data_IF_443103682230
#
_entry.id   IF_443103682230
#
_cell.length_a   1.000
_cell.length_b   1.000
_cell.length_c   1.000
_cell.angle_alpha   90.00
_cell.angle_beta   90.00
_cell.angle_gamma   90.00
#
_symmetry.space_group_name_H-M   'P 1'
#
loop_
_entity.id
_entity.type
_entity.pdbx_description
1 polymer ?
#
# COMPACT_ATOMS: atom_id res chain seq x y z
N UNK A 1 26.90 42.75 41.40
CA UNK A 1 24.99 42.27 42.07
C UNK A 1 25.44 41.26 41.69
N UNK A 2 24.93 39.97 42.16
CA UNK A 2 24.91 38.26 42.62
C UNK A 2 24.05 37.62 41.15
N UNK A 3 24.92 36.64 40.06
CA UNK A 3 24.35 35.40 40.31
C UNK A 3 23.46 34.93 39.63
N UNK A 4 22.48 33.54 39.35
CA UNK A 4 23.58 32.55 38.66
C UNK A 4 22.29 31.83 38.38
N UNK A 5 22.31 30.77 37.43
CA UNK A 5 21.51 29.27 37.22
C UNK A 5 19.81 29.58 36.97
N UNK A 6 19.68 28.73 35.88
CA UNK A 6 18.94 27.32 35.41
C UNK A 6 17.75 27.15 36.05
N UNK A 7 16.95 26.42 35.49
CA UNK A 7 16.25 25.14 36.26
C UNK A 7 14.53 24.84 36.21
N UNK A 8 13.79 24.79 35.29
CA UNK A 8 12.66 23.51 35.42
C UNK A 8 11.98 23.70 36.34
N UNK A 9 10.82 23.56 36.67
CA UNK A 9 9.60 22.41 37.05
C UNK A 9 8.19 23.24 37.63
N UNK A 10 7.35 22.47 37.31
CA UNK A 10 5.77 22.00 37.29
C UNK A 10 5.27 23.25 37.18
N UNK A 11 4.03 23.68 36.37
CA UNK A 11 3.33 22.99 36.29
C UNK A 11 2.03 23.70 36.52
N UNK A 12 0.84 24.06 35.82
CA UNK A 12 -0.29 24.20 36.07
C UNK A 12 -1.06 24.75 34.85
N UNK A 13 -2.29 23.93 34.37
CA UNK A 13 -3.13 24.13 33.31
C UNK A 13 -3.89 25.42 33.97
N UNK A 14 -3.75 26.25 32.56
CA UNK A 14 -4.62 27.72 32.58
C UNK A 14 -5.68 27.39 31.15
N UNK A 15 -6.83 26.81 31.59
CA UNK A 15 -8.02 26.19 31.02
C UNK A 15 -8.30 28.22 31.09
N UNK A 16 -8.50 28.27 29.32
CA UNK A 16 -9.49 29.17 28.95
C UNK A 16 -10.67 28.87 29.03
N UNK A 17 -11.26 29.98 30.06
CA UNK A 17 -12.44 30.24 30.34
C UNK A 17 -13.34 31.14 29.60
N UNK A 18 -14.26 31.07 28.50
CA UNK A 18 -15.49 31.87 28.51
C UNK A 18 -16.35 31.48 29.17
N UNK A 19 -16.88 32.50 30.42
CA UNK A 19 -18.26 32.80 30.85
C UNK A 19 -19.53 31.84 30.42
N UNK A 20 -19.90 31.19 31.27
CA UNK A 20 -21.57 31.37 31.93
C UNK A 20 -21.83 31.70 32.85
N UNK A 21 -22.23 33.10 32.75
CA UNK A 21 -22.83 33.27 34.14
C UNK A 21 -24.49 33.21 34.30
N UNK A 22 -24.53 32.45 35.47
CA UNK A 22 -25.26 33.12 36.73
C UNK A 22 -26.82 33.07 36.19
N UNK A 23 -27.89 32.19 36.87
CA UNK A 23 -28.21 32.15 38.30
C UNK A 23 -29.56 30.98 38.09
N UNK A 24 -29.55 29.87 38.68
CA UNK A 24 -29.64 29.35 39.91
C UNK A 24 -30.96 29.82 40.74
N UNK A 25 -31.69 29.72 41.22
CA UNK A 25 -32.54 28.91 41.74
C UNK A 25 -33.54 29.43 42.70
N UNK A 26 -35.04 28.51 43.56
CA UNK A 26 -35.11 28.51 44.51
C UNK A 26 -36.77 29.33 44.91
N UNK A 27 -37.80 28.80 44.82
CA UNK A 27 -38.80 28.37 45.38
C UNK A 27 -40.39 29.43 45.66
N UNK A 28 -40.80 28.87 46.17
CA UNK A 28 -42.26 29.68 46.96
C UNK A 28 -43.01 30.29 46.02
N UNK A 29 -44.76 30.45 45.81
CA UNK A 29 -45.66 29.97 46.45
C UNK A 29 -46.97 30.71 46.25
N UNK A 30 -47.81 29.56 46.08
CA UNK A 30 -49.25 29.46 46.15
C UNK A 30 -49.97 30.81 45.76
N UNK A 31 -51.33 31.04 45.47
CA UNK A 31 -52.21 30.78 44.18
C UNK A 31 -52.84 32.23 44.04
N UNK A 32 -53.38 32.12 42.69
CA UNK A 32 -54.65 33.01 42.91
C UNK A 32 -55.74 32.76 40.95
N UNK A 33 -56.61 32.10 41.29
CA UNK A 33 -57.89 32.27 40.98
C UNK A 33 -58.02 32.77 38.92
N UNK A 34 -58.71 30.89 38.30
CA UNK A 34 -59.50 31.71 37.12
C UNK A 34 -59.39 32.31 36.18
N UNK A 35 -60.05 31.86 35.26
CA UNK A 35 -60.72 32.02 33.80
C UNK A 35 -60.58 30.69 33.39
N UNK A 36 -61.98 30.20 32.88
CA UNK A 36 -62.86 29.01 32.54
C UNK A 36 -62.58 29.68 30.85
N UNK A 37 -62.47 28.43 30.06
CA UNK A 37 -63.07 27.44 29.48
C UNK A 37 -62.19 26.46 28.02
N UNK A 38 -63.31 25.71 27.74
CA UNK A 38 -62.72 24.41 26.68
C UNK A 38 -61.52 23.01 27.23
N UNK A 39 -62.55 22.23 27.61
CA UNK A 39 -62.16 20.80 27.03
C UNK A 39 -61.37 20.78 25.95
N UNK A 40 -60.46 19.93 26.14
CA UNK A 40 -59.91 19.11 25.09
C UNK A 40 -59.82 17.34 25.84
N UNK A 41 -60.42 16.89 25.49
CA UNK A 41 -60.97 15.52 25.80
C UNK A 41 -59.65 14.70 25.17
N UNK A 42 -58.46 14.00 26.34
CA UNK A 42 -57.88 12.75 26.19
C UNK A 42 -58.36 11.73 25.46
N UNK A 43 -58.58 11.89 24.30
CA UNK A 43 -59.05 10.32 23.70
C UNK A 43 -57.64 9.41 23.19
N UNK A 44 -57.51 8.32 24.52
CA UNK A 44 -56.87 7.55 23.69
C UNK A 44 -57.16 6.70 22.81
N UNK A 45 -56.90 7.32 21.36
CA UNK A 45 -56.91 6.00 20.40
C UNK A 45 -56.43 4.65 20.51
N UNK A 46 -57.11 3.61 20.93
CA UNK A 46 -56.66 2.32 20.80
C UNK A 46 -56.57 1.87 19.50
N UNK A 47 -55.84 1.57 18.87
CA UNK A 47 -55.76 1.63 17.47
C UNK A 47 -56.23 0.03 17.42
N UNK A 48 -57.31 0.24 16.30
CA UNK A 48 -58.22 -1.16 16.03
C UNK A 48 -56.62 -2.33 15.79
N UNK A 49 -57.00 -3.02 16.40
CA UNK A 49 -56.29 -4.58 15.37
C UNK A 49 -56.91 -4.89 14.28
N UNK A 50 -57.83 -4.91 13.36
CA UNK A 50 -57.56 -4.51 12.07
C UNK A 50 -56.75 -2.97 11.47
N UNK A 51 -56.24 -2.03 11.89
CA UNK A 51 -55.09 -1.18 11.25
C UNK A 51 -53.89 -1.63 11.35
N UNK A 52 -53.57 -2.84 12.64
CA UNK A 52 -52.74 -3.49 13.07
C UNK A 52 -52.48 -4.56 11.78
N UNK A 53 -53.02 -4.81 11.40
CA UNK A 53 -52.91 -6.40 10.45
C UNK A 53 -52.89 -5.42 9.04
N UNK A 54 -53.50 -4.78 8.67
CA UNK A 54 -53.55 -3.94 7.68
C UNK A 54 -52.32 -2.91 7.67
N UNK A 55 -51.27 -2.82 8.20
CA UNK A 55 -49.99 -2.16 8.43
C UNK A 55 -48.86 -3.29 8.48
N UNK A 56 -49.58 -4.35 8.78
CA UNK A 56 -48.10 -5.56 8.56
C UNK A 56 -48.42 -6.30 7.44
N UNK A 57 -49.67 -6.38 6.87
CA UNK A 57 -49.58 -6.93 5.57
C UNK A 57 -49.57 -5.86 4.04
N UNK A 58 -49.46 -4.50 4.62
CA UNK A 58 -48.84 -3.56 3.41
C UNK A 58 -47.90 -3.92 3.34
N UNK A 59 -46.65 -3.85 4.71
CA UNK A 59 -45.41 -4.00 5.11
C UNK A 59 -44.57 -5.19 4.19
N UNK A 60 -45.38 -6.41 4.44
CA UNK A 60 -44.61 -7.66 3.87
C UNK A 60 -45.00 -7.34 2.71
N UNK A 61 -46.19 -7.27 1.72
CA UNK A 61 -46.24 -7.33 0.47
C UNK A 61 -45.05 -5.97 -0.08
N UNK A 62 -44.79 -5.08 0.67
CA UNK A 62 -44.14 -3.75 0.13
C UNK A 62 -42.42 -4.24 -0.11
N UNK A 63 -42.33 -5.14 1.19
CA UNK A 63 -40.95 -6.16 1.28
C UNK A 63 -40.41 -7.31 0.08
N UNK A 64 -41.52 -8.24 0.17
CA UNK A 64 -41.72 -8.73 -0.98
C UNK A 64 -41.68 -8.45 -2.44
N UNK A 65 -41.87 -7.07 -2.52
CA UNK A 65 -42.13 -6.79 -4.09
C UNK A 65 -40.56 -5.65 -4.56
N UNK A 66 -40.20 -4.85 -3.49
CA UNK A 66 -39.07 -3.93 -3.24
C UNK A 66 -37.77 -5.16 -3.60
N UNK A 67 -37.72 -6.01 -2.42
CA UNK A 67 -36.20 -7.10 -2.74
C UNK A 67 -36.07 -7.74 -3.92
N UNK A 68 -37.19 -8.03 -4.00
CA UNK A 68 -36.80 -9.08 -5.42
C UNK A 68 -36.54 -7.79 -6.80
N UNK A 69 -36.95 -6.74 -7.07
CA UNK A 69 -36.63 -5.86 -7.92
C UNK A 69 -35.35 -5.12 -7.71
N UNK A 70 -35.20 -5.11 -6.43
CA UNK A 70 -33.91 -4.25 -5.75
C UNK A 70 -32.84 -4.92 -6.60
N UNK A 71 -32.92 -6.57 -6.09
CA UNK A 71 -32.14 -7.58 -6.56
C UNK A 71 -31.57 -7.67 -7.91
N UNK A 72 -33.25 -7.73 -9.08
CA UNK A 72 -32.92 -8.17 -10.16
C UNK A 72 -32.23 -6.73 -10.88
N UNK A 73 -32.23 -5.44 -10.09
CA UNK A 73 -31.54 -4.23 -10.75
C UNK A 73 -30.35 -4.21 -10.48
N UNK A 74 -29.89 -4.97 -9.25
CA UNK A 74 -28.41 -5.40 -8.94
C UNK A 74 -28.06 -6.47 -9.96
N UNK A 75 -28.43 -7.51 -10.17
CA UNK A 75 -27.94 -8.52 -11.01
C UNK A 75 -27.87 -7.88 -12.64
N UNK A 76 -28.67 -7.09 -12.69
CA UNK A 76 -28.35 -6.35 -14.27
C UNK A 76 -27.50 -5.40 -14.16
N UNK A 77 -27.09 -4.39 -13.08
CA UNK A 77 -25.98 -3.85 -12.91
C UNK A 77 -24.42 -4.91 -12.88
N UNK A 78 -24.68 -5.78 -12.15
CA UNK A 78 -23.66 -7.06 -12.09
C UNK A 78 -23.25 -7.23 -13.71
N UNK A 79 -24.21 -7.97 -14.18
CA UNK A 79 -24.40 -8.17 -15.63
C UNK A 79 -23.61 -7.18 -16.63
N UNK A 80 -24.11 -6.04 -16.03
CA UNK A 80 -23.95 -4.59 -17.14
C UNK A 80 -22.44 -4.19 -16.77
N UNK A 81 -22.03 -4.88 -15.67
CA UNK A 81 -20.25 -4.46 -15.26
C UNK A 81 -19.64 -5.85 -15.45
N UNK A 82 -20.28 -7.07 -15.82
CA UNK A 82 -19.60 -8.23 -16.62
C UNK A 82 -19.05 -8.47 -17.31
N UNK A 83 -20.08 -7.79 -18.67
CA UNK A 83 -20.51 -7.47 -19.83
C UNK A 83 -19.37 -6.28 -20.66
N UNK A 84 -19.23 -5.52 -19.74
CA UNK A 84 -18.30 -4.09 -19.85
C UNK A 84 -16.85 -4.84 -19.97
N UNK A 85 -16.41 -6.05 -19.65
CA UNK A 85 -15.24 -6.31 -19.20
C UNK A 85 -14.59 -7.42 -20.46
N UNK A 86 -15.51 -7.46 -21.57
CA UNK A 86 -14.91 -7.99 -22.76
C UNK A 86 -14.66 -7.05 -23.85
N UNK A 87 -13.68 -6.64 -23.93
CA UNK A 87 -13.01 -5.98 -25.45
C UNK A 87 -13.02 -4.28 -25.24
N UNK A 88 -12.05 -3.77 -24.78
CA UNK A 88 -11.55 -2.58 -25.01
C UNK A 88 -10.37 -2.34 -23.81
N UNK A 89 -9.51 -2.31 -24.10
CA UNK A 89 -8.22 -1.84 -23.22
C UNK A 89 -8.57 -0.42 -23.24
N UNK A 90 -8.91 0.20 -21.89
CA UNK A 90 -8.76 1.32 -21.92
C UNK A 90 -7.66 1.57 -21.87
N UNK A 91 -7.06 2.69 -22.57
CA UNK A 91 -5.58 3.03 -22.60
C UNK A 91 -5.13 3.99 -21.49
N UNK A 92 -4.19 2.92 -20.92
CA UNK A 92 -3.35 3.14 -19.47
C UNK A 92 -2.06 2.58 -20.17
N UNK A 93 -1.20 3.43 -19.68
CA UNK A 93 0.45 3.64 -19.61
C UNK A 93 1.04 2.52 -19.91
N UNK A 94 0.57 1.35 -20.41
CA UNK A 94 1.11 -0.18 -21.13
C UNK A 94 1.56 0.19 -22.50
N UNK A 95 0.72 1.85 -23.09
CA UNK A 95 0.96 1.55 -24.69
C UNK A 95 2.47 1.56 -25.44
N UNK A 96 3.22 3.07 -23.98
CA UNK A 96 4.86 2.31 -24.39
C UNK A 96 5.32 1.45 -23.98
N UNK A 97 5.12 0.95 -23.26
CA UNK A 97 5.75 -0.66 -22.22
C UNK A 97 5.36 -1.55 -23.54
N UNK A 98 4.37 -1.62 -24.17
CA UNK A 98 4.08 -2.79 -25.37
C UNK A 98 5.14 -2.10 -26.37
N UNK A 99 5.61 -1.33 -26.91
CA UNK A 99 6.15 -0.81 -28.16
C UNK A 99 7.56 -0.87 -27.89
N UNK A 100 8.27 -0.82 -26.96
CA UNK A 100 9.75 -1.26 -26.48
C UNK A 100 9.74 -2.28 -25.66
N UNK A 101 8.87 -3.38 -25.34
CA UNK A 101 8.56 -4.62 -24.83
C UNK A 101 8.83 -5.33 -26.40
N UNK A 102 8.01 -5.11 -27.36
CA UNK A 102 8.39 -6.12 -28.61
C UNK A 102 9.75 -6.53 -28.99
N UNK A 103 10.63 -5.49 -29.22
CA UNK A 103 11.96 -5.87 -29.61
C UNK A 103 13.29 -6.12 -28.83
N UNK A 104 12.60 -6.44 -27.36
CA UNK A 104 13.57 -6.76 -26.15
C UNK A 104 12.53 -8.03 -25.08
N UNK A 105 11.87 -8.09 -25.38
CA UNK A 105 10.87 -9.70 -25.33
C UNK A 105 12.35 -10.67 -24.67
N UNK A 106 12.92 -11.40 -26.22
CA UNK A 106 13.93 -12.12 -26.32
C UNK A 106 15.31 -12.04 -24.54
N UNK A 107 15.58 -10.95 -24.83
CA UNK A 107 16.27 -10.71 -23.72
C UNK A 107 15.70 -11.12 -22.16
N UNK A 108 14.47 -10.58 -21.92
CA UNK A 108 13.99 -10.50 -20.35
C UNK A 108 13.70 -12.24 -20.47
N UNK A 109 13.05 -12.77 -21.79
CA UNK A 109 12.58 -14.36 -21.57
C UNK A 109 13.89 -15.31 -21.67
N UNK A 110 15.38 -14.66 -21.92
CA UNK A 110 16.81 -15.16 -21.42
C UNK A 110 16.91 -15.58 -20.08
N UNK A 111 16.18 -14.62 -19.18
CA UNK A 111 16.40 -14.67 -17.58
C UNK A 111 15.15 -15.51 -16.92
N UNK A 112 14.70 -16.50 -17.22
CA UNK A 112 13.81 -16.94 -16.88
C UNK A 112 14.34 -18.04 -16.47
N UNK A 113 14.38 -18.75 -14.85
CA UNK A 113 14.81 -19.86 -14.49
C UNK A 113 13.31 -20.75 -14.25
N UNK A 114 13.86 -22.45 -14.14
CA UNK A 114 13.04 -23.34 -13.61
C UNK A 114 12.49 -23.15 -12.80
N UNK A 115 11.89 -23.06 -12.41
CA UNK A 115 11.04 -23.07 -10.39
C UNK A 115 11.83 -24.37 -10.06
N UNK A 116 12.05 -25.36 -10.63
CA UNK A 116 12.63 -26.78 -9.63
C UNK A 116 13.99 -26.56 -9.41
N UNK A 117 14.76 -25.43 -10.24
CA UNK A 117 15.56 -24.84 -10.04
C UNK A 117 16.18 -23.81 -8.68
N UNK A 118 14.94 -23.00 -8.81
CA UNK A 118 14.49 -21.89 -7.54
C UNK A 118 14.29 -22.96 -6.51
N UNK A 119 13.99 -23.83 -6.50
CA UNK A 119 13.17 -24.56 -5.17
C UNK A 119 14.33 -25.18 -4.89
N UNK A 120 15.14 -25.99 -5.52
CA UNK A 120 16.09 -26.43 -5.21
C UNK A 120 17.23 -25.70 -4.49
N UNK A 121 17.78 -24.51 -4.87
CA UNK A 121 18.30 -23.43 -4.45
C UNK A 121 17.94 -22.96 -2.98
N UNK A 122 16.84 -22.71 -3.30
CA UNK A 122 16.07 -22.54 -1.73
C UNK A 122 15.91 -23.39 -0.50
N UNK A 123 16.33 -24.88 -0.97
CA UNK A 123 15.84 -25.88 -0.21
C UNK A 123 13.83 -25.57 -0.14
N UNK A 124 13.64 -26.03 -0.77
CA UNK A 124 11.66 -25.46 -1.54
C UNK A 124 11.11 -24.63 -0.33
N UNK A 125 12.19 -23.79 -0.51
CA UNK A 125 11.59 -22.01 -0.28
C UNK A 125 11.43 -22.85 1.66
N UNK A 126 12.85 -23.47 2.52
CA UNK A 126 12.44 -23.47 3.47
C UNK A 126 12.58 -21.67 4.83
N UNK A 127 11.73 -22.24 5.81
CA UNK A 127 11.68 -21.09 6.46
C UNK A 127 13.24 -20.92 7.46
N UNK A 128 14.20 -21.94 7.46
CA UNK A 128 15.52 -21.37 7.90
C UNK A 128 15.98 -20.60 6.47
N UNK A 129 15.94 -20.81 5.05
CA UNK A 129 16.81 -19.76 4.89
C UNK A 129 15.69 -18.00 4.01
N UNK A 130 14.52 -18.30 4.82
CA UNK A 130 13.57 -16.72 5.21
C UNK A 130 15.16 -15.41 5.62
N UNK A 131 14.73 -14.51 4.76
CA UNK A 131 15.74 -13.23 5.00
C UNK A 131 14.32 -12.06 5.23
N UNK A 132 13.74 -12.40 5.17
CA UNK A 132 12.45 -11.48 4.76
C UNK A 132 10.89 -11.73 4.97
N UNK A 133 10.26 -10.82 5.17
CA UNK A 133 8.30 -10.63 4.76
C UNK A 133 8.00 -9.48 4.75
N UNK A 134 7.22 -9.44 3.44
CA UNK A 134 6.88 -8.19 3.92
C UNK A 134 5.86 -8.09 2.85
N UNK A 135 4.54 -7.08 2.33
CA UNK A 135 3.44 -6.58 1.48
C UNK A 135 3.43 -7.70 0.39
N UNK A 136 4.75 -8.14 -0.04
CA UNK A 136 4.46 -8.42 -1.39
C UNK A 136 5.33 -9.58 -1.08
N UNK A 137 5.62 -10.43 -0.33
CA UNK A 137 5.74 -11.64 -0.23
C UNK A 137 6.55 -11.87 0.54
N UNK A 138 7.27 -13.10 0.70
CA UNK A 138 8.46 -13.82 1.33
C UNK A 138 9.76 -13.56 0.32
N UNK A 139 10.65 -13.64 1.29
CA UNK A 139 12.25 -13.10 0.33
C UNK A 139 12.67 -14.46 1.45
N UNK A 140 13.96 -15.29 0.56
CA UNK A 140 14.59 -16.36 0.53
C UNK A 140 15.84 -16.55 0.24
N UNK A 141 16.79 -16.84 0.79
CA UNK A 141 18.10 -17.28 0.95
C UNK A 141 18.45 -17.82 -0.26
N UNK A 142 18.87 -18.14 -1.24
CA UNK A 142 19.64 -19.83 -2.03
C UNK A 142 20.89 -19.86 -2.89
N UNK A 143 21.06 -20.96 -2.65
CA UNK A 143 22.35 -21.23 -3.35
C UNK A 143 21.98 -21.56 -4.66
N UNK A 144 22.57 -20.86 -6.08
CA UNK A 144 22.05 -21.74 -7.54
C UNK A 144 23.27 -22.82 -7.59
N UNK A 145 23.75 -23.60 -8.45
CA UNK A 145 24.42 -24.99 -8.97
C UNK A 145 25.95 -24.53 -9.26
N UNK A 146 26.33 -23.00 -9.00
CA UNK A 146 27.39 -22.78 -8.77
C UNK A 146 28.35 -22.29 -7.83
N UNK A 147 27.87 -22.71 -6.26
CA UNK A 147 27.58 -21.91 -5.35
C UNK A 147 27.03 -20.32 -4.72
N UNK A 148 26.81 -19.75 -6.43
CA UNK A 148 26.57 -18.24 -6.26
C UNK A 148 25.41 -18.20 -5.32
N UNK A 149 24.97 -17.21 -4.42
CA UNK A 149 24.04 -17.20 -3.32
C UNK A 149 22.85 -15.93 -4.11
N UNK A 150 21.86 -16.73 -3.82
CA UNK A 150 20.73 -15.36 -4.39
C UNK A 150 19.61 -15.22 -3.46
N UNK A 151 19.17 -13.79 -3.54
CA UNK A 151 17.88 -13.40 -2.91
C UNK A 151 16.52 -14.07 -3.53
N UNK A 152 15.47 -14.55 -3.35
CA UNK A 152 14.36 -15.09 -4.36
C UNK A 152 13.51 -14.35 -3.46
N UNK A 153 13.14 -13.41 -4.05
CA UNK A 153 11.25 -12.78 -4.01
C UNK A 153 9.94 -13.61 -4.31
N UNK A 154 9.31 -14.75 -3.58
CA UNK A 154 8.02 -15.47 -3.83
C UNK A 154 7.06 -14.66 -3.30
N UNK A 155 6.45 -14.05 -4.26
CA UNK A 155 5.34 -13.32 -4.76
C UNK A 155 4.01 -13.95 -4.06
N UNK A 156 2.79 -13.54 -3.07
CA UNK A 156 1.95 -13.58 -2.65
C UNK A 156 0.40 -14.48 -4.06
N UNK A 157 0.60 -15.83 -3.96
CA UNK A 157 -0.68 -15.98 -4.84
C UNK A 157 -1.90 -15.84 -5.02
N UNK A 158 -2.18 -15.09 -4.25
CA UNK A 158 -4.03 -14.70 -4.44
C UNK A 158 -3.82 -13.14 -4.53
N UNK A 159 -2.69 -12.61 -5.00
CA UNK A 159 -3.26 -10.95 -5.44
C UNK A 159 -3.26 -10.84 -6.59
N UNK A 160 -4.04 -9.94 -7.00
CA UNK A 160 -3.68 -9.31 -8.61
C UNK A 160 -2.70 -8.60 -8.70
N UNK A 161 -2.80 -7.55 -7.35
CA UNK A 161 -1.83 -6.24 -7.38
C UNK A 161 0.00 -7.58 -7.40
N UNK A 162 -0.22 -8.29 -6.94
CA UNK A 162 1.39 -9.26 -6.67
C UNK A 162 1.67 -9.26 -8.38
N UNK A 163 1.14 -9.76 -9.07
CA UNK A 163 0.88 -9.92 -10.59
C UNK A 163 1.06 -8.88 -11.15
N UNK A 164 1.35 -7.38 -11.02
CA UNK A 164 1.22 -6.19 -11.54
C UNK A 164 2.22 -5.68 -11.34
N UNK A 165 2.78 -6.49 -10.16
CA UNK A 165 4.44 -5.53 -9.30
C UNK A 165 5.07 -6.43 -9.86
N UNK A 166 4.42 -8.06 -10.13
CA UNK A 166 5.85 -8.93 -10.31
C UNK A 166 6.43 -8.56 -12.00
N UNK A 167 5.19 -8.58 -13.04
CA UNK A 167 5.15 -7.91 -14.41
C UNK A 167 6.36 -6.84 -14.05
N UNK A 168 5.79 -5.64 -13.83
CA UNK A 168 6.14 -4.04 -14.17
C UNK A 168 8.19 -4.47 -13.52
N UNK A 169 7.96 -5.18 -12.21
CA UNK A 169 9.72 -5.28 -11.74
C UNK A 169 10.81 -6.13 -13.02
N UNK A 170 9.69 -7.10 -13.21
CA UNK A 170 10.33 -8.28 -14.15
C UNK A 170 10.88 -6.84 -15.32
N UNK A 171 9.65 -6.27 -15.85
CA UNK A 171 10.16 -5.60 -17.75
C UNK A 171 11.01 -4.51 -17.24
N UNK A 172 10.95 -3.56 -16.07
CA UNK A 172 11.56 -2.50 -15.42
C UNK A 172 13.06 -2.84 -15.28
N UNK A 173 13.40 -3.83 -14.60
CA UNK A 173 14.34 -3.97 -13.50
C UNK A 173 15.52 -4.48 -14.50
N UNK A 174 14.72 -5.78 -15.55
CA UNK A 174 15.81 -6.10 -16.44
C UNK A 174 16.26 -5.32 -17.49
N UNK A 175 16.15 -3.75 -17.65
CA UNK A 175 16.53 -3.11 -18.54
C UNK A 175 17.46 -1.99 -17.19
N UNK A 176 17.71 -2.14 -16.55
CA UNK A 176 18.18 -1.24 -15.41
C UNK A 176 19.83 -2.12 -15.37
N UNK A 177 21.01 -1.49 -15.28
CA UNK A 177 22.37 -2.55 -14.97
C UNK A 177 22.82 -0.88 -14.32
N UNK A 178 22.80 -0.87 -13.05
CA UNK A 178 23.95 0.10 -12.51
C UNK A 178 24.27 -0.35 -11.13
N UNK A 179 25.50 0.35 -10.83
CA UNK A 179 26.20 -0.41 -9.29
C UNK A 179 25.07 0.14 -8.26
N UNK A 180 24.44 0.80 -8.12
CA UNK A 180 23.94 1.13 -7.35
C UNK A 180 22.35 1.20 -7.24
N UNK A 181 22.29 0.14 -8.15
CA UNK A 181 20.76 -0.68 -8.22
C UNK A 181 21.14 -2.02 -7.92
N UNK A 182 20.02 -2.63 -7.52
CA UNK A 182 20.46 -4.27 -7.14
C UNK A 182 19.86 -5.06 -8.35
N UNK A 183 20.63 -5.65 -8.64
CA UNK A 183 20.82 -6.40 -10.00
C UNK A 183 19.86 -7.49 -9.99
N UNK A 184 18.57 -8.06 -10.87
CA UNK A 184 18.09 -8.93 -11.15
C UNK A 184 18.61 -9.97 -12.18
N UNK A 185 18.73 -11.35 -11.31
CA UNK A 185 19.62 -12.08 -11.92
C UNK A 185 18.79 -13.20 -13.17
N UNK A 186 17.74 -13.34 -12.85
CA UNK A 186 16.11 -13.98 -13.74
C UNK A 186 15.10 -13.70 -12.82
N UNK A 187 14.31 -14.55 -13.33
CA UNK A 187 12.78 -14.98 -13.14
C UNK A 187 12.33 -16.10 -13.13
N UNK A 188 11.49 -16.49 -12.74
CA UNK A 188 10.79 -18.05 -12.91
C UNK A 188 8.54 -17.74 -12.48
N UNK A 189 7.91 -18.51 -13.71
CA UNK A 189 6.74 -18.27 -13.32
C UNK A 189 6.16 -19.83 -13.72
N UNK A 190 5.36 -20.19 -12.91
CA UNK A 190 4.48 -21.68 -13.33
C UNK A 190 3.09 -21.53 -12.79
N UNK A 191 2.79 -21.86 -13.14
CA UNK A 191 0.90 -21.88 -12.34
C UNK A 191 0.54 -20.47 -11.63
N UNK A 192 0.55 -20.36 -10.44
CA UNK A 192 0.50 -19.37 -9.64
C UNK A 192 1.76 -18.88 -8.98
N UNK A 193 3.16 -19.52 -9.09
CA UNK A 193 4.08 -19.53 -8.53
C UNK A 193 4.92 -18.37 -9.23
N UNK A 194 5.60 -17.22 -8.83
CA UNK A 194 6.02 -15.64 -9.01
C UNK A 194 7.27 -15.70 -8.27
N UNK A 195 7.98 -15.98 -9.07
CA UNK A 195 9.47 -16.08 -8.45
C UNK A 195 10.42 -14.92 -8.91
N UNK A 196 11.31 -13.34 -8.03
CA UNK A 196 11.91 -12.71 -8.32
C UNK A 196 13.52 -13.48 -7.83
N UNK A 197 14.67 -13.52 -9.01
CA UNK A 197 15.69 -14.03 -8.34
C UNK A 197 16.72 -12.93 -8.63
N UNK A 198 17.43 -12.11 -7.37
CA UNK A 198 18.35 -11.06 -6.89
C UNK A 198 19.92 -11.82 -6.75
N UNK A 199 20.75 -10.84 -7.18
CA UNK A 199 22.23 -10.67 -6.34
C UNK A 199 21.98 -10.74 -4.63
N UNK A 200 22.57 -11.60 -3.80
CA UNK A 200 22.36 -11.95 -2.67
C UNK A 200 22.84 -10.63 -2.24
N UNK A 201 22.31 -9.36 -0.88
CA UNK A 201 22.79 -8.31 -0.10
C UNK A 201 23.43 -8.72 1.18
N UNK A 202 24.66 -9.35 1.38
CA UNK A 202 24.61 -9.14 3.08
C UNK A 202 24.78 -8.90 3.79
N UNK A 203 24.50 -7.27 4.07
CA UNK A 203 24.56 -6.27 5.02
C UNK A 203 22.95 -6.04 5.03
N UNK A 204 22.24 -6.73 4.82
CA UNK A 204 20.41 -6.32 4.77
C UNK A 204 20.52 -4.73 4.77
N UNK A 205 18.57 -4.75 4.91
CA UNK A 205 18.83 -3.20 4.67
C UNK A 205 19.42 -1.87 5.36
N UNK A 206 19.75 -0.44 4.67
CA UNK A 206 19.85 -0.04 5.67
C UNK A 206 19.24 0.77 6.62
N UNK A 207 17.65 0.65 6.75
CA UNK A 207 16.44 0.54 8.27
C UNK A 207 17.80 0.23 9.17
N UNK A 208 18.53 -1.28 9.11
CA UNK A 208 19.35 -1.77 10.57
C UNK A 208 19.92 -0.99 10.68
N UNK A 209 20.59 0.10 10.01
CA UNK A 209 21.82 0.88 10.57
C UNK A 209 21.22 2.08 11.21
N UNK A 210 20.12 2.45 10.21
CA UNK A 210 19.72 3.96 11.34
C UNK A 210 18.81 3.21 12.67
N UNK A 211 17.89 2.84 12.82
CA UNK A 211 17.36 2.55 14.08
C UNK A 211 18.15 1.70 14.91
N UNK A 212 19.48 0.87 14.89
CA UNK A 212 19.96 -0.07 15.57
C UNK A 212 21.25 1.04 16.20
N UNK A 213 20.74 1.54 17.81
CA UNK A 213 21.72 2.57 18.15
C UNK A 213 22.99 2.15 18.63
N UNK A 214 22.84 0.43 18.07
CA UNK A 214 24.32 0.09 18.60
C UNK A 214 25.03 -0.34 17.04
N UNK A 215 24.76 0.45 15.99
CA UNK A 215 25.14 -0.09 15.13
C UNK A 215 25.41 1.23 14.17
N UNK A 216 25.62 2.34 14.58
CA UNK A 216 25.45 3.66 13.83
C UNK A 216 26.73 3.90 13.08
N UNK A 217 26.32 4.06 11.76
CA UNK A 217 27.06 4.52 10.53
C UNK A 217 28.23 5.22 10.81
N UNK A 218 29.04 5.58 10.73
CA UNK A 218 30.64 6.66 10.63
C UNK A 218 29.99 7.59 9.37
N UNK A 219 29.89 9.26 9.83
CA UNK A 219 30.02 10.30 8.70
C UNK A 219 30.45 9.60 7.24
N UNK A 220 31.71 9.42 7.25
CA UNK A 220 31.91 8.86 6.02
C UNK A 220 31.38 7.61 5.49
N UNK A 221 30.69 6.75 5.82
CA UNK A 221 30.02 5.32 5.35
C UNK A 221 28.58 6.75 5.16
N UNK A 222 28.09 6.65 5.87
CA UNK A 222 26.87 7.85 6.05
C UNK A 222 27.04 8.54 4.31
N UNK A 223 28.12 9.26 4.37
CA UNK A 223 28.21 10.23 3.17
C UNK A 223 28.08 9.01 1.77
N UNK A 224 29.10 8.04 1.95
CA UNK A 224 29.48 7.12 0.89
C UNK A 224 27.49 6.89 0.78
N UNK A 225 26.78 5.78 1.46
CA UNK A 225 25.18 5.94 1.12
C UNK A 225 24.54 6.50 0.39
N UNK A 226 24.97 7.94 1.14
CA UNK A 226 23.58 8.95 1.03
C UNK A 226 24.22 9.35 -1.04
N UNK A 227 26.02 9.65 -1.51
CA UNK A 227 26.13 9.34 -2.60
C UNK A 227 25.83 8.31 -3.49
N UNK A 228 25.74 7.29 -2.66
CA UNK A 228 25.39 5.95 -3.91
C UNK A 228 23.89 6.08 -4.22
N UNK A 229 23.12 6.39 -3.34
CA UNK A 229 21.99 6.40 -3.35
C UNK A 229 21.25 7.45 -4.58
N UNK A 230 21.96 8.78 -4.62
CA UNK A 230 21.76 10.30 -5.20
C UNK A 230 22.14 9.29 -6.43
N UNK A 231 23.35 8.80 -7.00
CA UNK A 231 23.72 8.21 -7.99
C UNK A 231 22.72 7.14 -8.94
N UNK A 232 21.97 6.43 -7.77
CA UNK A 232 21.26 5.56 -8.42
C UNK A 232 19.86 6.19 -8.99
N UNK A 233 19.38 7.00 -8.08
CA UNK A 233 18.54 8.13 -8.31
C UNK A 233 18.45 9.05 -9.72
N UNK A 234 19.47 9.54 -9.66
CA UNK A 234 20.44 10.08 -11.06
C UNK A 234 20.07 9.23 -12.68
N UNK A 235 19.91 7.95 -11.52
CA UNK A 235 20.71 7.15 -13.01
C UNK A 235 18.98 7.01 -13.58
N UNK A 236 18.07 6.55 -12.61
CA UNK A 236 16.61 6.25 -12.69
C UNK A 236 16.43 7.84 -13.83
N UNK A 237 16.16 8.86 -13.19
CA UNK A 237 15.37 10.29 -13.38
C UNK A 237 16.12 10.45 -15.21
N UNK A 238 17.55 10.69 -15.55
CA UNK A 238 18.51 11.07 -16.52
C UNK A 238 19.11 10.50 -17.29
N UNK A 239 19.99 9.19 -16.56
CA UNK A 239 21.09 8.52 -17.35
C UNK A 239 20.46 7.29 -18.30
N UNK A 240 19.13 6.91 -17.35
CA UNK A 240 18.82 5.39 -18.02
C UNK A 240 18.21 5.62 -19.14
N UNK A 241 18.21 5.10 -19.98
CA UNK A 241 17.66 5.26 -21.70
C UNK A 241 15.83 5.23 -21.57
N UNK A 242 15.15 4.76 -20.38
CA UNK A 242 13.99 5.48 -20.07
C UNK A 242 13.92 6.49 -18.74
N UNK A 243 13.12 7.32 -18.95
CA UNK A 243 13.35 7.71 -17.61
C UNK A 243 12.16 7.18 -16.13
N UNK A 244 12.59 6.97 -15.28
CA UNK A 244 12.20 6.26 -14.34
C UNK A 244 11.46 6.73 -13.39
N UNK A 245 10.78 6.44 -12.54
CA UNK A 245 10.46 6.69 -11.04
C UNK A 245 10.04 5.41 -10.09
N UNK A 246 11.05 5.61 -9.05
CA UNK A 246 11.05 4.71 -8.03
C UNK A 246 9.43 4.30 -7.66
N UNK A 247 9.08 5.45 -7.09
CA UNK A 247 7.67 5.74 -6.38
C UNK A 247 7.62 4.98 -5.25
N UNK A 248 8.44 3.66 -4.81
CA UNK A 248 8.62 3.43 -3.01
C UNK A 248 9.99 3.39 -2.48
N UNK A 249 10.55 4.11 -2.71
CA UNK A 249 12.09 4.67 -2.41
C UNK A 249 12.02 5.29 -0.88
N UNK A 250 12.66 4.20 0.78
CA UNK A 250 12.56 4.15 1.68
C UNK A 250 13.66 3.47 2.34
N UNK A 251 13.81 3.65 3.35
CA UNK A 251 15.66 3.08 3.80
C UNK A 251 15.05 1.47 3.91
N UNK A 252 14.03 0.59 3.75
CA UNK A 252 14.01 -0.84 3.51
C UNK A 252 14.20 -1.08 2.46
N UNK A 253 14.16 0.03 1.53
CA UNK A 253 14.53 -0.57 -0.35
C UNK A 253 15.92 0.10 -0.47
N UNK A 254 16.74 0.04 0.37
CA UNK A 254 18.24 0.77 -0.01
C UNK A 254 18.87 -0.77 0.65
N UNK A 255 19.31 -1.41 -0.27
CA UNK A 255 20.51 -2.58 0.66
C UNK A 255 21.34 -2.14 0.16
N UNK A 256 22.91 -2.63 1.43
CA UNK A 256 24.21 -2.24 1.65
C UNK A 256 24.53 -3.65 1.29
N UNK A 257 25.61 -3.56 0.36
CA UNK A 257 26.25 -4.86 0.01
C UNK A 257 28.04 -5.06 1.06
N UNK A 258 28.48 -5.82 0.99
CA UNK A 258 30.40 -6.16 1.16
C UNK A 258 30.68 -4.90 1.35
N UNK A 259 30.91 -4.06 0.80
CA UNK A 259 31.44 -2.86 0.62
C UNK A 259 30.87 -1.65 0.71
N UNK A 260 29.50 -2.13 1.57
CA UNK A 260 29.15 -0.83 2.19
C UNK A 260 28.25 0.39 1.01
N UNK A 261 28.55 -0.41 -0.33
CA UNK A 261 27.20 0.39 -1.81
C UNK A 261 26.43 0.06 -1.38
N UNK A 262 25.70 1.15 -1.61
CA UNK A 262 23.67 1.46 -1.39
C UNK A 262 23.57 1.00 -3.06
N UNK A 263 22.59 0.11 -2.65
CA UNK A 263 21.76 -0.15 -3.95
C UNK A 263 20.40 -0.23 -3.34
N UNK A 264 19.70 0.53 -4.72
CA UNK A 264 18.30 0.70 -4.85
C UNK A 264 17.36 -0.87 -4.64
N UNK A 265 16.87 -1.21 -4.46
CA UNK A 265 15.70 -2.22 -4.80
C UNK A 265 14.39 -2.03 -4.97
N UNK A 266 13.45 -3.22 -5.08
CA UNK A 266 11.76 -2.83 -5.32
C UNK A 266 11.21 -2.47 -6.03
N UNK A 267 11.36 -2.14 -7.23
CA UNK A 267 10.83 -1.67 -8.52
C UNK A 267 9.04 -2.27 -8.77
N UNK A 268 8.82 -2.73 -7.84
CA UNK A 268 7.07 -3.38 -8.33
C UNK A 268 6.18 -1.72 -8.61
N UNK A 269 6.45 -1.35 -7.94
CA UNK A 269 5.66 0.45 -7.52
C UNK A 269 6.30 1.05 -8.87
N UNK A 270 7.54 0.93 -9.48
CA UNK A 270 8.20 1.57 -10.90
C UNK A 270 7.38 2.10 -11.35
N UNK A 271 7.53 3.24 -12.43
CA UNK A 271 7.00 3.55 -13.60
C UNK A 271 7.90 4.64 -14.55
N UNK A 272 7.41 4.01 -16.36
CA UNK A 272 8.43 4.73 -16.79
C UNK A 272 7.41 6.17 -17.19
N UNK A 273 8.18 7.36 -17.54
CA UNK A 273 7.93 8.79 -18.02
C UNK A 273 8.12 9.32 -19.07
N UNK A 274 7.45 9.41 -19.80
CA UNK A 274 7.58 10.49 -20.93
C UNK A 274 8.58 11.58 -20.82
N UNK A 275 9.40 12.36 -21.41
CA UNK A 275 10.07 13.51 -21.77
C UNK A 275 8.44 14.93 -21.49
N UNK A 276 7.12 14.27 -22.18
CA UNK A 276 5.89 15.51 -21.98
C UNK A 276 5.04 15.13 -20.93
N UNK A 277 5.59 14.07 -20.34
CA UNK A 277 4.57 14.09 -19.07
C UNK A 277 5.52 14.34 -17.60
N UNK A 278 5.21 15.38 -16.68
CA UNK A 278 5.56 15.88 -15.86
C UNK A 278 4.48 15.74 -14.61
N UNK A 279 3.38 14.98 -14.86
CA UNK A 279 2.23 15.07 -14.17
C UNK A 279 1.45 13.56 -14.70
N UNK A 280 2.09 12.32 -13.86
CA UNK A 280 1.58 11.43 -13.58
C UNK A 280 0.16 10.96 -12.57
N UNK A 281 -0.95 11.77 -12.76
CA UNK A 281 -2.10 11.36 -12.01
C UNK A 281 -2.15 9.24 -11.67
N UNK A 282 -1.36 9.55 -10.22
CA UNK A 282 -1.17 8.66 -9.44
C UNK A 282 -3.04 8.17 -9.12
N UNK A 283 -3.86 6.81 -9.84
CA UNK A 283 -4.83 7.07 -9.35
C UNK A 283 -5.40 6.11 -8.20
N UNK A 284 -3.83 5.85 -7.41
CA UNK A 284 -3.97 5.36 -6.38
C UNK A 284 -2.79 5.83 -5.44
N UNK A 285 -3.27 6.22 -4.24
CA UNK A 285 -2.27 6.75 -3.14
C UNK A 285 -1.89 4.91 -2.49
N UNK A 286 -0.60 5.22 -2.31
CA UNK A 286 0.54 4.06 -1.56
C UNK A 286 1.35 4.64 -1.08
N UNK A 287 1.46 4.00 0.68
CA UNK A 287 2.32 4.85 1.31
C UNK A 287 2.34 4.17 2.30
N UNK A 288 2.79 4.28 3.72
CA UNK A 288 2.80 3.53 4.77
C UNK A 288 3.17 4.47 5.60
#
# INVERSE_FOLDING_TARGET
MKNITSSTSRGAAMKLVIERSQIKDVKSSLPLRSLSLCVFCERKDEISPAIIIAIVVTFAASVLLVIPAYCLLRRRAKKKSNAINDESPKQSDYGLLNYHAASEITTVESLQFDIGTIEAATNKFSDDNKIGEGRFGKVYKGVLLEGKKVAVKRFSMKSLQGLEEFKNEVILIAKLQHRNLVRLLGWGIEGEEKLLVYEFMPSKSHDSFIFDSERLLDWKTSYTVISGIARGLQYLLEDSRLKIIHRDLKPSNVLLDHDMVAKISDFGMARIFNENQNIANAKRVVGT
#
